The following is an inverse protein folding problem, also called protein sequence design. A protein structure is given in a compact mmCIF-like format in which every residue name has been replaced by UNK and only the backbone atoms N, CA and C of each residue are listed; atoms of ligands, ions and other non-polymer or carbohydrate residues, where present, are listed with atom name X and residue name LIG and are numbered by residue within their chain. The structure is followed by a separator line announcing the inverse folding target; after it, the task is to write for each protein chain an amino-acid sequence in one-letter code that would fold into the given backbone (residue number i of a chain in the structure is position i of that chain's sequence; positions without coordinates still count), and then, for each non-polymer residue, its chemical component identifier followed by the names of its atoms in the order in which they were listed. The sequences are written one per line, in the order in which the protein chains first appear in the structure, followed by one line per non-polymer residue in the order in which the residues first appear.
data_IF_741043811627
#
_entry.id   IF_741043811627
#
_cell.length_a   1.000
_cell.length_b   1.000
_cell.length_c   1.000
_cell.angle_alpha   90.00
_cell.angle_beta   90.00
_cell.angle_gamma   90.00
#
_symmetry.space_group_name_H-M   'P 1'
#
loop_
_entity.id
_entity.type
_entity.pdbx_description
1 polymer ?
#
# COMPACT_ATOMS: atom_id res chain seq x y z
N UNK A 1 -4.95 -12.59 -16.96
CA UNK A 1 -4.38 -11.28 -16.84
C UNK A 1 -3.78 -11.19 -18.22
N UNK A 2 -3.54 -9.85 -18.27
CA UNK A 2 -3.09 -9.23 -19.50
C UNK A 2 -1.28 -9.18 -19.10
N UNK A 3 -0.66 -9.75 -20.31
CA UNK A 3 0.98 -9.41 -20.10
C UNK A 3 1.57 -8.29 -19.58
N UNK A 4 2.14 -8.37 -18.24
CA UNK A 4 2.26 -7.24 -17.89
C UNK A 4 4.15 -7.53 -17.72
N UNK A 5 4.49 -6.16 -17.81
CA UNK A 5 6.38 -6.23 -18.03
C UNK A 5 7.12 -6.27 -16.28
N UNK A 6 8.26 -7.17 -15.99
CA UNK A 6 8.19 -6.70 -14.78
C UNK A 6 9.32 -5.59 -14.24
N UNK A 7 8.86 -5.26 -13.33
CA UNK A 7 9.44 -3.90 -12.84
C UNK A 7 10.74 -4.39 -11.64
N UNK A 8 12.29 -4.30 -12.43
CA UNK A 8 13.60 -4.73 -11.17
C UNK A 8 14.35 -3.70 -10.11
N UNK A 9 14.18 -4.43 -9.19
CA UNK A 9 15.01 -3.36 -8.13
C UNK A 9 15.82 -3.67 -7.54
N UNK A 10 17.31 -2.98 -7.46
CA UNK A 10 18.20 -3.65 -6.79
C UNK A 10 18.13 -3.54 -5.14
N UNK A 11 18.91 -4.67 -3.99
CA UNK A 11 19.23 -4.75 -3.23
C UNK A 11 20.61 -4.85 -2.44
N UNK A 12 20.57 -3.80 -2.04
CA UNK A 12 22.12 -3.60 -1.51
C UNK A 12 22.28 -3.96 -0.11
N UNK A 13 23.14 -4.81 0.65
CA UNK A 13 23.68 -4.49 1.83
C UNK A 13 23.65 -3.74 2.37
N UNK A 14 22.73 -3.05 3.91
CA UNK A 14 23.24 -1.84 4.61
C UNK A 14 23.81 -1.45 5.26
N UNK A 15 24.86 -2.38 5.52
CA UNK A 15 26.33 -2.31 6.74
C UNK A 15 27.37 -2.32 6.08
N UNK A 16 28.40 -0.93 6.44
CA UNK A 16 29.67 -1.21 6.20
C UNK A 16 30.16 -2.53 6.37
N UNK A 17 31.17 -3.20 4.94
CA UNK A 17 31.64 -4.39 5.06
C UNK A 17 32.87 -4.23 5.61
N UNK A 18 33.36 -5.37 6.55
CA UNK A 18 34.76 -5.97 7.10
C UNK A 18 35.17 -6.20 5.98
N UNK A 19 36.57 -6.02 5.70
CA UNK A 19 37.47 -6.51 4.43
C UNK A 19 37.61 -8.15 4.82
N UNK A 20 37.60 -8.73 3.92
CA UNK A 20 37.54 -10.65 3.75
C UNK A 20 35.92 -11.18 3.98
N UNK A 21 35.02 -10.27 3.98
CA UNK A 21 33.95 -10.95 4.21
C UNK A 21 32.89 -10.98 2.83
N UNK A 22 32.01 -12.15 2.74
CA UNK A 22 31.28 -12.31 1.70
C UNK A 22 30.18 -11.26 1.82
N UNK A 23 29.72 -10.90 0.84
CA UNK A 23 28.50 -9.53 0.46
C UNK A 23 27.23 -10.39 -0.44
N UNK A 24 26.13 -10.65 -0.08
CA UNK A 24 25.00 -10.79 -0.81
C UNK A 24 24.52 -9.66 -0.97
N UNK A 25 23.77 -9.96 -2.57
CA UNK A 25 23.33 -8.88 -2.99
C UNK A 25 22.13 -9.27 -3.94
N UNK A 26 20.99 -8.63 -4.06
CA UNK A 26 20.47 -9.44 -4.59
C UNK A 26 19.04 -8.47 -5.42
N UNK A 27 18.07 -8.94 -6.14
CA UNK A 27 17.53 -8.37 -7.49
C UNK A 27 15.88 -8.34 -6.91
N UNK A 28 15.01 -8.01 -6.53
CA UNK A 28 13.68 -8.03 -6.77
C UNK A 28 13.10 -7.75 -8.20
N UNK A 29 12.26 -8.84 -8.89
CA UNK A 29 11.60 -8.80 -10.05
C UNK A 29 10.27 -8.47 -9.35
N UNK A 30 9.09 -7.40 -9.50
CA UNK A 30 7.95 -7.25 -9.38
C UNK A 30 6.78 -7.00 -10.41
N UNK A 31 5.83 -7.73 -10.00
CA UNK A 31 4.57 -7.17 -10.77
C UNK A 31 4.54 -7.89 -12.30
N UNK A 32 5.47 -9.38 -12.48
CA UNK A 32 4.62 -9.14 -13.85
C UNK A 32 4.09 -10.60 -14.37
N UNK A 33 3.50 -11.22 -15.68
CA UNK A 33 2.64 -11.89 -15.82
C UNK A 33 2.65 -12.17 -17.39
N UNK A 34 2.83 -13.51 -17.65
CA UNK A 34 2.67 -14.76 -16.63
C UNK A 34 4.63 -15.02 -16.51
N UNK A 35 4.28 -16.42 -15.93
CA UNK A 35 5.68 -16.96 -15.95
C UNK A 35 6.39 -17.81 -17.19
N UNK A 36 7.73 -17.69 -17.40
CA UNK A 36 8.51 -17.58 -16.49
C UNK A 36 9.39 -15.99 -16.57
N UNK A 37 9.85 -16.08 -15.69
CA UNK A 37 11.46 -14.75 -15.54
C UNK A 37 12.75 -14.95 -15.41
N UNK A 38 13.57 -14.67 -16.22
CA UNK A 38 14.74 -15.54 -15.90
C UNK A 38 15.70 -14.32 -15.06
N UNK A 39 16.79 -14.90 -14.60
CA UNK A 39 17.21 -13.58 -13.96
C UNK A 39 18.71 -14.76 -13.88
N UNK A 40 19.57 -13.67 -14.03
CA UNK A 40 20.87 -13.83 -14.83
C UNK A 40 21.61 -12.67 -13.75
N UNK A 41 23.08 -13.09 -13.63
CA UNK A 41 24.00 -12.20 -13.17
C UNK A 41 25.32 -11.55 -13.73
N UNK A 42 25.67 -10.43 -13.93
CA UNK A 42 26.75 -9.92 -15.03
C UNK A 42 26.50 -10.77 -16.93
N UNK A 43 25.28 -10.87 -16.77
CA UNK A 43 25.38 -11.54 -18.32
C UNK A 43 25.79 -12.79 -18.29
N UNK A 44 25.54 -13.46 -17.23
CA UNK A 44 25.85 -15.14 -17.00
C UNK A 44 27.75 -15.21 -16.42
N UNK A 45 28.40 -14.35 -16.59
CA UNK A 45 29.59 -14.12 -16.10
C UNK A 45 29.73 -15.10 -14.39
N UNK A 46 28.48 -14.33 -13.53
CA UNK A 46 28.21 -14.88 -12.02
C UNK A 46 27.68 -15.75 -12.28
N UNK A 47 27.76 -17.20 -11.92
CA UNK A 47 26.85 -18.21 -11.68
C UNK A 47 26.97 -19.03 -9.99
N UNK A 48 28.02 -19.28 -9.28
CA UNK A 48 28.84 -19.52 -8.31
C UNK A 48 27.78 -18.59 -6.97
N UNK A 49 27.22 -19.27 -6.26
CA UNK A 49 26.34 -18.12 -4.73
C UNK A 49 25.10 -17.43 -5.61
N UNK A 50 24.67 -17.83 -6.66
CA UNK A 50 23.67 -17.67 -7.22
C UNK A 50 21.70 -18.11 -6.55
N UNK A 51 21.18 -17.66 -5.93
CA UNK A 51 19.54 -17.84 -5.58
C UNK A 51 18.57 -17.31 -6.44
N UNK A 52 18.24 -17.98 -6.53
CA UNK A 52 16.78 -17.24 -7.61
C UNK A 52 15.41 -17.98 -6.84
N UNK A 53 15.06 -17.49 -5.53
CA UNK A 53 13.56 -17.98 -5.64
C UNK A 53 12.74 -17.70 -6.55
N UNK A 54 11.66 -18.97 -5.89
CA UNK A 54 10.21 -19.13 -7.10
C UNK A 54 9.87 -17.72 -6.55
N UNK A 55 8.66 -18.28 -7.41
CA UNK A 55 8.07 -16.47 -8.10
C UNK A 55 6.36 -16.86 -7.09
N UNK A 56 6.08 -15.18 -6.24
CA UNK A 56 4.96 -15.81 -5.50
C UNK A 56 3.82 -14.97 -6.31
N UNK A 57 2.85 -15.57 -6.69
CA UNK A 57 1.62 -14.79 -7.29
C UNK A 57 0.73 -14.13 -6.05
N UNK A 58 0.93 -12.96 -6.73
CA UNK A 58 0.21 -11.76 -5.36
C UNK A 58 -1.35 -10.96 -6.07
N UNK A 59 -2.25 -11.26 -5.80
CA UNK A 59 -3.42 -9.88 -6.82
C UNK A 59 -3.24 -10.17 -8.14
N UNK A 60 -3.00 -11.28 -9.22
CA UNK A 60 -2.75 -11.79 -10.25
C UNK A 60 -1.65 -11.04 -10.69
N UNK A 61 -0.29 -10.84 -10.31
CA UNK A 61 1.46 -10.91 -10.57
C UNK A 61 2.19 -11.31 -10.03
N UNK A 62 2.81 -12.04 -10.55
CA UNK A 62 3.52 -12.77 -9.99
C UNK A 62 4.97 -11.63 -9.53
N UNK A 63 5.84 -12.14 -8.74
CA UNK A 63 7.31 -11.19 -7.98
C UNK A 63 8.05 -12.58 -7.59
N UNK A 64 9.47 -12.51 -7.82
CA UNK A 64 10.60 -13.27 -7.60
C UNK A 64 11.98 -12.82 -6.98
N UNK A 65 12.66 -13.46 -6.20
CA UNK A 65 13.86 -11.92 -5.77
C UNK A 65 14.97 -13.67 -6.08
N UNK A 66 16.28 -13.13 -6.68
CA UNK A 66 17.26 -13.78 -6.89
C UNK A 66 18.40 -12.73 -5.96
N UNK A 67 19.21 -13.79 -5.88
CA UNK A 67 20.46 -12.97 -4.80
C UNK A 67 21.85 -13.82 -5.57
N UNK A 68 23.04 -13.01 -5.19
CA UNK A 68 24.11 -13.21 -5.47
C UNK A 68 25.11 -13.19 -4.27
N UNK A 69 25.81 -14.20 -3.70
CA UNK A 69 26.94 -13.77 -2.89
C UNK A 69 28.44 -13.84 -3.13
N UNK A 70 28.79 -12.53 -3.87
CA UNK A 70 30.12 -11.97 -3.97
C UNK A 70 31.45 -11.53 -2.81
N UNK A 71 32.63 -12.04 -2.95
CA UNK A 71 33.30 -11.81 -2.06
C UNK A 71 33.36 -9.96 -2.49
N UNK A 72 33.80 -9.60 -1.02
CA UNK A 72 33.63 -8.34 -1.09
C UNK A 72 34.40 -6.97 -1.64
N UNK A 73 35.84 -8.14 -1.88
CA UNK A 73 36.51 -7.43 -2.78
C UNK A 73 35.73 -7.68 -4.49
N UNK A 74 35.53 -8.38 -4.85
CA UNK A 74 34.83 -8.22 -5.73
C UNK A 74 34.03 -7.31 -6.09
N UNK A 75 33.34 -7.41 -5.06
CA UNK A 75 32.25 -6.14 -4.91
C UNK A 75 32.97 -4.61 -5.22
N UNK A 76 33.97 -4.43 -4.48
CA UNK A 76 34.23 -3.10 -4.27
C UNK A 76 35.33 -2.97 -5.60
N UNK A 77 35.78 -3.80 -6.42
CA UNK A 77 36.46 -3.36 -7.88
C UNK A 77 35.18 -3.67 -8.95
N UNK A 78 34.59 -4.23 -9.09
CA UNK A 78 33.64 -4.56 -9.89
C UNK A 78 32.01 -4.20 -10.24
N UNK A 79 31.11 -3.81 -11.15
CA UNK A 79 29.61 -3.75 -10.73
C UNK A 79 29.14 -4.87 -10.65
N UNK A 80 28.35 -5.41 -9.88
CA UNK A 80 27.03 -6.42 -9.56
C UNK A 80 26.02 -6.04 -10.64
N UNK A 81 25.46 -7.00 -11.83
CA UNK A 81 24.43 -6.42 -12.31
C UNK A 81 23.42 -7.50 -12.28
N UNK A 82 22.21 -7.49 -11.99
CA UNK A 82 21.36 -8.29 -12.53
C UNK A 82 20.69 -8.04 -13.98
N UNK A 83 20.79 -9.10 -14.74
CA UNK A 83 19.62 -9.01 -15.80
C UNK A 83 18.31 -10.08 -16.29
N UNK A 84 17.45 -9.35 -15.79
CA UNK A 84 16.04 -9.90 -16.28
C UNK A 84 15.62 -10.10 -17.57
N UNK A 85 14.91 -11.36 -17.51
CA UNK A 85 14.51 -11.10 -18.90
C UNK A 85 13.29 -12.03 -18.94
N UNK A 86 12.07 -11.78 -19.28
CA UNK A 86 10.56 -11.41 -19.57
C UNK A 86 10.31 -12.03 -21.15
N UNK A 87 10.28 -13.40 -21.67
CA UNK A 87 9.83 -13.06 -22.72
C UNK A 87 8.65 -13.05 -22.99
N UNK A 88 7.59 -12.84 -22.41
CA UNK A 88 6.19 -12.90 -22.34
C UNK A 88 5.71 -11.14 -22.91
N UNK A 89 6.40 -10.74 -21.97
CA UNK A 89 6.58 -9.10 -22.59
C UNK A 89 7.65 -8.30 -23.36
N UNK A 90 8.91 -9.56 -23.99
CA UNK A 90 9.89 -8.98 -24.27
C UNK A 90 10.78 -8.52 -23.93
N UNK A 91 10.75 -8.07 -23.05
CA UNK A 91 11.05 -6.91 -21.89
C UNK A 91 12.57 -7.60 -21.35
N UNK A 92 13.54 -7.00 -21.66
CA UNK A 92 14.78 -6.71 -20.72
C UNK A 92 15.34 -6.04 -19.86
N UNK A 93 15.63 -6.24 -18.86
CA UNK A 93 16.43 -5.13 -18.15
C UNK A 93 17.85 -5.57 -16.78
N UNK A 94 18.25 -4.73 -17.32
CA UNK A 94 19.98 -4.73 -16.56
C UNK A 94 19.50 -3.85 -15.55
N UNK A 95 20.30 -4.30 -14.20
CA UNK A 95 19.93 -3.32 -13.13
C UNK A 95 21.37 -3.78 -12.51
N UNK A 96 21.98 -2.47 -12.40
CA UNK A 96 23.43 -2.50 -12.20
C UNK A 96 23.27 -2.16 -10.49
N UNK A 97 24.01 -3.32 -9.67
CA UNK A 97 23.97 -2.59 -8.21
C UNK A 97 25.01 -2.39 -7.71
N UNK A 98 25.64 -0.84 -7.31
CA UNK A 98 26.51 -0.35 -7.14
C UNK A 98 26.58 -0.11 -5.27
N UNK A 99 27.91 -0.71 -4.44
CA UNK A 99 28.80 -0.32 -3.52
C UNK A 99 28.11 1.14 -3.18
N UNK A 100 27.91 1.45 -2.37
CA UNK A 100 27.51 2.44 -1.31
C UNK A 100 29.35 3.34 -1.36
N UNK A 101 29.33 3.84 -2.42
CA UNK A 101 30.42 4.79 -2.55
C UNK A 101 29.71 5.91 -1.44
N UNK A 102 30.59 5.83 -0.07
CA UNK A 102 30.86 6.86 0.59
C UNK A 102 32.64 7.97 0.42
N UNK A 103 32.11 8.37 -0.41
CA UNK A 103 32.93 9.68 -0.50
C UNK A 103 33.14 10.27 0.26
N UNK A 104 34.31 10.89 0.66
CA UNK A 104 34.24 12.42 1.90
C UNK A 104 33.52 13.35 0.62
N UNK A 105 33.17 13.65 0.09
CA UNK A 105 32.55 14.57 -0.99
C UNK A 105 30.88 13.97 -1.09
N UNK A 106 30.48 14.55 -0.13
CA UNK A 106 28.68 14.47 -0.27
C UNK A 106 27.58 14.35 -1.33
N UNK A 107 28.23 13.10 -1.78
CA UNK A 107 27.06 12.76 -3.13
C UNK A 107 26.17 11.32 -2.79
N UNK A 108 25.60 12.61 -2.56
CA UNK A 108 24.04 11.51 -2.59
C UNK A 108 23.75 10.61 -3.24
N UNK A 109 23.96 9.06 -2.84
CA UNK A 109 23.32 7.79 -3.38
C UNK A 109 22.46 8.14 -4.34
N UNK A 110 21.67 7.46 -5.58
CA UNK A 110 20.66 7.21 -5.68
C UNK A 110 19.60 6.69 -4.80
N UNK A 111 18.93 7.84 -3.98
CA UNK A 111 17.82 7.24 -3.08
C UNK A 111 17.17 6.87 -3.98
N UNK A 112 16.67 6.04 -4.37
CA UNK A 112 15.58 5.29 -5.48
C UNK A 112 13.74 6.08 -4.77
N UNK A 113 14.28 7.51 -5.30
CA UNK A 113 12.74 8.37 -5.01
C UNK A 113 12.02 7.27 -5.29
N UNK A 114 10.52 7.32 -4.83
CA UNK A 114 9.62 6.76 -5.26
C UNK A 114 8.02 7.84 -5.01
N UNK A 115 7.57 7.21 -6.05
CA UNK A 115 6.00 8.02 -6.40
C UNK A 115 4.73 6.93 -6.09
N UNK A 116 4.10 7.23 -5.14
CA UNK A 116 2.66 6.70 -4.60
C UNK A 116 1.67 7.84 -4.75
N UNK A 117 0.82 6.66 -5.24
CA UNK A 117 -0.61 7.71 -5.28
C UNK A 117 -1.45 6.58 -4.77
N UNK A 118 -2.66 7.06 -3.85
CA UNK A 118 -3.70 6.84 -2.99
C UNK A 118 -5.07 7.30 -3.06
N UNK A 119 -5.85 6.01 -2.81
CA UNK A 119 -7.11 7.04 -3.40
C UNK A 119 -7.86 7.54 -2.15
N UNK A 120 -8.70 8.22 -2.52
CA UNK A 120 -9.35 9.36 -1.33
C UNK A 120 -10.10 8.01 -0.19
N UNK A 121 -10.11 8.93 1.09
CA UNK A 121 -10.48 7.70 2.23
C UNK A 121 -11.95 7.47 2.18
N UNK A 122 -11.99 6.09 2.46
CA UNK A 122 -13.69 6.01 2.18
C UNK A 122 -15.17 7.02 2.71
N UNK A 123 -14.49 7.12 4.16
CA UNK A 123 -15.36 8.33 4.88
C UNK A 123 -15.86 9.80 4.26
N UNK A 124 -14.67 9.93 3.66
CA UNK A 124 -14.55 11.37 3.00
C UNK A 124 -15.50 10.98 1.43
N UNK A 125 -15.38 10.22 0.91
CA UNK A 125 -16.03 9.91 -0.28
C UNK A 125 -17.55 10.00 0.08
N UNK A 126 -17.73 9.52 0.90
CA UNK A 126 -19.56 8.71 0.93
C UNK A 126 -19.80 9.68 2.07
N UNK A 127 -19.18 10.65 2.58
CA UNK A 127 -20.17 11.79 3.86
C UNK A 127 -19.80 13.04 2.69
N UNK A 128 -21.53 13.70 2.01
CA UNK A 128 -21.61 14.74 1.40
C UNK A 128 -20.57 16.33 1.73
N UNK A 129 -20.83 16.06 3.36
CA UNK A 129 -19.91 17.50 3.44
C UNK A 129 -18.74 17.61 3.89
N UNK A 130 -17.95 16.28 3.49
CA UNK A 130 -16.48 15.78 3.48
C UNK A 130 -16.12 16.48 2.04
N UNK A 131 -14.76 16.57 1.86
CA UNK A 131 -14.06 16.61 0.48
C UNK A 131 -13.55 15.49 0.26
N UNK A 132 -13.95 14.65 -0.65
CA UNK A 132 -12.50 13.86 -0.36
C UNK A 132 -11.25 14.31 -1.01
N UNK A 133 -9.82 13.45 -1.31
CA UNK A 133 -8.76 13.84 -1.63
C UNK A 133 -7.85 13.06 -2.13
N UNK A 134 -7.27 12.73 -3.66
CA UNK A 134 -6.32 11.78 -3.73
C UNK A 134 -4.93 12.47 -3.47
N UNK A 135 -4.33 11.25 -2.90
CA UNK A 135 -3.02 11.78 -2.17
C UNK A 135 -1.75 11.31 -3.86
N UNK A 136 -0.85 11.96 -3.89
CA UNK A 136 0.42 11.91 -4.39
C UNK A 136 1.63 12.36 -3.01
N UNK A 137 2.25 10.75 -2.94
CA UNK A 137 3.47 11.02 -2.26
C UNK A 137 4.59 10.47 -3.02
N UNK A 138 5.83 11.37 -2.69
CA UNK A 138 6.84 11.13 -3.27
C UNK A 138 8.23 11.36 -1.96
N UNK A 139 8.80 10.21 -1.87
CA UNK A 139 9.69 9.70 -0.75
C UNK A 139 10.64 9.36 -1.22
N UNK A 140 12.16 9.46 -0.35
CA UNK A 140 13.33 9.24 -0.56
C UNK A 140 14.14 9.92 -1.52
N UNK A 141 13.66 11.64 -1.11
CA UNK A 141 14.07 12.75 -1.80
C UNK A 141 14.93 13.34 -1.14
N UNK A 142 16.34 13.57 -1.97
CA UNK A 142 17.65 14.19 -1.66
C UNK A 142 17.40 15.31 -1.00
N UNK A 143 17.96 15.90 0.01
CA UNK A 143 18.12 17.19 0.82
C UNK A 143 18.92 17.97 -0.26
N UNK A 144 19.80 17.54 -1.39
CA UNK A 144 20.63 18.58 -2.00
C UNK A 144 19.99 18.61 -3.32
N UNK A 145 18.49 18.88 -3.78
CA UNK A 145 18.05 18.75 -4.88
C UNK A 145 16.45 18.34 -4.39
N UNK A 146 15.56 19.49 -3.39
CA UNK A 146 14.41 19.03 -2.99
C UNK A 146 13.42 19.45 -3.83
N UNK A 147 13.78 19.90 -5.11
CA UNK A 147 12.55 20.16 -5.87
C UNK A 147 11.62 19.12 -6.56
N UNK A 148 10.48 19.37 -6.45
CA UNK A 148 9.46 18.48 -7.19
C UNK A 148 7.85 19.20 -7.32
N UNK A 149 7.98 18.91 -8.64
CA UNK A 149 6.72 19.50 -9.40
C UNK A 149 5.73 18.37 -9.87
N UNK A 150 4.76 18.77 -8.71
CA UNK A 150 3.46 18.39 -9.44
C UNK A 150 2.07 18.24 -10.55
N UNK A 151 2.12 17.87 -11.58
CA UNK A 151 1.11 18.19 -11.89
C UNK A 151 -0.33 17.11 -11.76
N UNK A 152 -1.53 17.22 -12.08
CA UNK A 152 -2.72 16.66 -11.89
C UNK A 152 -3.80 16.52 -13.34
N UNK A 153 -3.95 15.20 -13.24
CA UNK A 153 -5.00 15.25 -14.60
C UNK A 153 -6.24 14.65 -13.89
N UNK A 154 -7.45 14.84 -14.76
CA UNK A 154 -8.52 13.88 -14.38
C UNK A 154 -8.90 13.35 -15.75
N UNK A 155 -9.35 11.97 -15.79
CA UNK A 155 -9.50 11.56 -16.93
C UNK A 155 -8.49 12.35 -18.54
N UNK A 156 -7.22 12.34 -18.19
CA UNK A 156 -6.38 13.03 -19.09
C UNK A 156 -6.92 14.39 -19.16
N UNK A 157 -7.73 15.19 -18.56
CA UNK A 157 -7.06 17.01 -18.36
C UNK A 157 -6.78 17.36 -17.14
N UNK A 158 -5.99 18.39 -17.68
CA UNK A 158 -5.01 18.95 -16.33
C UNK A 158 -5.97 19.72 -15.55
N UNK A 159 -5.35 19.31 -14.22
CA UNK A 159 -6.26 20.32 -13.34
C UNK A 159 -5.62 21.08 -11.98
N UNK A 160 -5.99 22.06 -11.51
CA UNK A 160 -5.07 23.00 -10.57
C UNK A 160 -5.14 23.18 -9.23
N UNK A 161 -6.22 22.70 -8.93
CA UNK A 161 -6.99 22.52 -7.63
C UNK A 161 -6.38 21.78 -6.56
N UNK A 162 -5.40 21.04 -7.08
CA UNK A 162 -4.30 20.45 -6.09
C UNK A 162 -3.30 21.49 -4.94
N UNK A 163 -3.40 20.87 -3.90
CA UNK A 163 -2.46 21.65 -2.62
C UNK A 163 -1.11 20.87 -2.51
N UNK A 164 -0.07 21.33 -3.05
CA UNK A 164 1.20 20.96 -2.64
C UNK A 164 1.82 21.27 -0.74
N UNK A 165 1.67 20.34 0.02
CA UNK A 165 2.32 20.77 0.98
C UNK A 165 3.92 20.99 0.97
N UNK A 166 4.35 21.28 2.20
CA UNK A 166 5.81 21.73 2.25
C UNK A 166 6.51 20.17 2.63
N UNK A 167 7.82 20.33 1.76
CA UNK A 167 9.00 19.09 2.43
C UNK A 167 8.84 18.59 3.74
N UNK A 168 8.60 17.46 3.88
CA UNK A 168 9.16 16.95 4.95
C UNK A 168 10.28 16.55 5.48
N UNK A 169 10.73 16.52 6.40
CA UNK A 169 12.02 15.77 6.73
C UNK A 169 11.94 14.14 7.45
N UNK A 170 12.49 13.26 6.94
CA UNK A 170 12.64 11.68 7.25
C UNK A 170 13.46 11.46 7.92
N UNK A 171 13.09 10.52 8.92
CA UNK A 171 14.44 10.04 9.77
C UNK A 171 15.57 9.53 9.43
N UNK A 172 15.27 8.99 7.94
CA UNK A 172 17.01 8.72 6.98
C UNK A 172 17.48 10.09 6.51
N UNK A 173 17.27 11.12 6.71
CA UNK A 173 18.08 12.40 6.17
C UNK A 173 17.41 12.51 4.71
N UNK A 174 16.33 12.03 4.46
CA UNK A 174 15.70 12.35 3.02
C UNK A 174 14.34 13.37 3.41
N UNK A 175 13.49 13.62 2.02
CA UNK A 175 12.89 14.94 1.84
C UNK A 175 11.52 13.45 1.70
N UNK A 176 10.43 13.96 2.18
CA UNK A 176 9.04 13.51 1.96
C UNK A 176 8.06 14.71 1.31
N UNK A 177 7.51 14.81 -0.30
CA UNK A 177 6.54 15.52 -0.55
C UNK A 177 5.29 14.99 -0.66
N UNK A 178 4.53 15.48 -0.30
CA UNK A 178 3.17 15.54 -1.08
C UNK A 178 2.30 16.32 -1.21
N UNK A 179 1.44 15.99 -2.48
CA UNK A 179 0.32 17.01 -2.81
C UNK A 179 -0.70 16.00 -3.27
N UNK A 180 -1.80 17.03 -2.56
CA UNK A 180 -2.64 16.60 -2.32
C UNK A 180 -4.48 17.31 -3.83
N UNK A 181 -5.18 16.60 -4.00
CA UNK A 181 -6.09 17.00 -5.25
C UNK A 181 -7.70 16.78 -4.27
N UNK A 182 -8.15 17.76 -4.12
CA UNK A 182 -9.79 17.86 -3.76
C UNK A 182 -10.22 17.28 -5.16
N UNK A 183 -11.55 16.17 -4.93
CA UNK A 183 -12.40 15.99 -6.04
C UNK A 183 -13.76 15.99 -5.44
N UNK A 184 -14.59 16.04 -6.36
CA UNK A 184 -15.80 15.88 -6.65
C UNK A 184 -15.91 14.28 -5.99
N UNK A 185 -17.24 14.46 -5.24
CA UNK A 185 -17.62 12.74 -4.53
C UNK A 185 -17.82 12.32 -5.95
N UNK A 186 -19.02 12.32 -7.10
CA UNK A 186 -19.23 11.94 -8.08
C UNK A 186 -18.08 11.58 -9.25
N UNK A 187 -17.25 12.16 -9.30
CA UNK A 187 -15.58 11.99 -10.23
C UNK A 187 -15.17 10.21 -10.00
N UNK A 188 -14.79 10.33 -8.27
CA UNK A 188 -14.82 8.80 -7.82
C UNK A 188 -15.35 7.68 -7.75
N UNK A 189 -16.57 8.29 -7.66
CA UNK A 189 -17.91 7.07 -7.63
C UNK A 189 -18.13 6.70 -8.95
N UNK A 190 -18.12 7.29 -10.14
CA UNK A 190 -18.61 7.14 -11.61
C UNK A 190 -16.75 6.40 -11.47
N UNK A 191 -15.91 6.44 -11.57
CA UNK A 191 -14.66 5.30 -11.71
C UNK A 191 -13.73 6.40 -12.78
N UNK A 192 -13.68 7.70 -12.74
CA UNK A 192 -13.27 8.76 -13.21
C UNK A 192 -11.43 8.25 -13.02
N UNK A 193 -10.50 8.57 -13.76
CA UNK A 193 -9.14 8.21 -13.97
C UNK A 193 -8.38 9.80 -13.31
N UNK A 194 -7.67 9.10 -11.90
CA UNK A 194 -6.49 10.22 -11.38
C UNK A 194 -5.57 9.87 -11.70
N UNK A 195 -4.65 11.26 -12.20
CA UNK A 195 -3.25 10.98 -12.71
C UNK A 195 -2.44 11.71 -11.80
N UNK A 196 -1.16 11.47 -11.23
CA UNK A 196 -0.25 12.30 -10.88
C UNK A 196 1.06 12.28 -11.35
N UNK A 197 1.28 13.47 -12.06
CA UNK A 197 2.43 13.86 -12.76
C UNK A 197 3.49 14.19 -11.73
N UNK A 198 4.70 13.30 -11.63
CA UNK A 198 5.92 13.88 -10.88
C UNK A 198 7.41 14.64 -11.70
N UNK A 199 7.78 15.68 -11.68
CA UNK A 199 8.67 16.36 -12.36
C UNK A 199 9.51 16.84 -11.09
N UNK A 200 10.95 16.04 -11.22
CA UNK A 200 11.82 16.23 -10.26
C UNK A 200 13.02 15.56 -10.49
N UNK A 201 14.33 16.82 -10.19
CA UNK A 201 15.91 15.76 -10.74
C UNK A 201 16.22 14.68 -10.69
N UNK A 202 15.28 13.96 -9.64
CA UNK A 202 15.89 12.73 -8.91
C UNK A 202 14.97 11.77 -10.20
N UNK A 203 14.50 12.12 -11.20
CA UNK A 203 14.29 10.96 -11.68
C UNK A 203 15.09 11.19 -13.16
N UNK A 204 15.44 10.55 -14.15
CA UNK A 204 15.64 10.64 -15.54
C UNK A 204 14.38 11.17 -16.39
N UNK A 205 13.14 11.07 -15.89
CA UNK A 205 11.82 11.81 -16.49
C UNK A 205 10.72 11.48 -15.90
N UNK A 206 9.80 12.16 -16.59
CA UNK A 206 9.01 12.42 -15.28
C UNK A 206 7.83 11.20 -14.81
N UNK A 207 7.38 11.04 -13.88
CA UNK A 207 7.08 9.20 -13.40
C UNK A 207 5.30 10.56 -13.04
N UNK A 208 4.25 9.23 -13.84
CA UNK A 208 3.32 9.24 -13.40
C UNK A 208 2.69 8.01 -12.95
N UNK A 209 1.61 8.33 -12.44
CA UNK A 209 0.91 7.40 -11.21
C UNK A 209 -0.51 8.08 -11.57
N UNK A 210 -1.50 6.67 -11.71
CA UNK A 210 -2.77 7.23 -12.09
C UNK A 210 -3.53 5.93 -11.01
N UNK A 211 -5.34 6.23 -10.51
CA UNK A 211 -5.41 5.53 -9.97
C UNK A 211 -6.91 5.99 -9.99
N UNK A 212 -8.02 4.86 -10.26
CA UNK A 212 -9.49 4.93 -10.43
C UNK A 212 -10.37 4.07 -9.12
N UNK A 213 -11.33 4.15 -9.39
CA UNK A 213 -12.13 3.30 -8.02
C UNK A 213 -11.87 1.99 -8.84
N UNK A 214 -11.93 0.46 -8.44
CA UNK A 214 -11.93 -0.87 -9.14
C UNK A 214 -13.40 -0.63 -9.84
N UNK A 215 -12.82 -1.36 -11.29
CA UNK A 215 -14.78 -1.85 -12.00
C UNK A 215 -15.20 -3.20 -11.33
N UNK A 216 -16.30 -3.26 -11.46
CA UNK A 216 -17.23 -4.20 -10.99
C UNK A 216 -18.72 -3.58 -10.57
N UNK A 217 -19.63 -4.12 -9.95
CA UNK A 217 -20.95 -3.97 -9.54
C UNK A 217 -20.60 -3.84 -8.03
N UNK A 218 -21.04 -2.74 -7.54
CA UNK A 218 -21.29 -2.04 -6.11
C UNK A 218 -22.14 -4.10 -4.87
N UNK A 219 -21.31 -4.45 -4.34
CA UNK A 219 -22.22 -4.93 -3.58
C UNK A 219 -22.33 -4.52 -1.78
N UNK A 220 -23.72 -4.28 -2.01
CA UNK A 220 -23.90 -3.49 -0.52
C UNK A 220 -22.89 -4.78 1.10
N UNK A 221 -22.90 -4.63 1.92
CA UNK A 221 -22.02 -5.62 3.30
C UNK A 221 -23.68 -5.92 3.95
N UNK A 222 -23.39 -7.41 3.80
CA UNK A 222 -24.36 -7.85 5.46
C UNK A 222 -23.73 -7.15 6.66
N UNK A 223 -24.33 -6.63 7.84
CA UNK A 223 -23.38 -6.60 9.03
C UNK A 223 -24.19 -7.40 10.02
N UNK A 224 -23.11 -8.06 10.96
CA UNK A 224 -23.93 -8.79 12.20
C UNK A 224 -23.05 -8.54 13.24
N UNK A 225 -23.90 -8.56 14.41
CA UNK A 225 -23.08 -7.87 15.98
C UNK A 225 -23.05 -8.94 16.56
N UNK A 226 -22.03 -9.47 17.50
CA UNK A 226 -21.74 -10.59 18.51
C UNK A 226 -21.61 -10.20 19.79
N UNK A 227 -22.30 -10.24 20.80
CA UNK A 227 -22.02 -10.01 21.90
C UNK A 227 -20.73 -10.94 22.48
N UNK A 228 -19.96 -10.22 23.53
CA UNK A 228 -19.06 -11.00 24.06
C UNK A 228 -19.10 -12.31 24.44
N UNK A 229 -18.36 -13.64 24.25
CA UNK A 229 -18.63 -14.72 24.55
C UNK A 229 -18.74 -15.02 26.11
N UNK A 230 -19.26 -16.04 26.31
CA UNK A 230 -19.65 -16.34 27.96
C UNK A 230 -18.42 -16.01 28.60
N UNK A 231 -17.34 -16.85 27.87
CA UNK A 231 -16.38 -17.60 28.41
C UNK A 231 -14.92 -15.64 28.91
N UNK A 232 -14.93 -15.11 27.98
CA UNK A 232 -14.81 -13.60 28.26
C UNK A 232 -15.31 -13.27 29.41
N UNK A 233 -17.00 -13.28 29.89
CA UNK A 233 -17.29 -12.31 31.01
C UNK A 233 -16.51 -12.48 32.39
N UNK A 234 -15.43 -13.43 32.20
CA UNK A 234 -14.23 -13.64 33.87
C UNK A 234 -13.64 -12.68 33.75
N UNK A 235 -13.16 -11.95 32.44
CA UNK A 235 -12.29 -11.19 32.38
C UNK A 235 -13.13 -9.64 32.98
N UNK A 236 -12.13 -8.58 33.08
CA UNK A 236 -12.30 -7.18 33.81
C UNK A 236 -12.89 -5.96 31.90
N UNK A 237 -12.30 -6.43 31.34
CA UNK A 237 -12.34 -6.25 29.68
C UNK A 237 -13.27 -7.87 28.99
N UNK A 238 -14.01 -6.92 27.97
CA UNK A 238 -14.58 -7.85 27.17
C UNK A 238 -15.14 -7.19 26.03
N UNK A 239 -14.74 -7.71 24.53
CA UNK A 239 -14.89 -7.47 23.27
C UNK A 239 -16.53 -7.82 22.45
N UNK A 240 -16.81 -6.77 21.94
CA UNK A 240 -18.07 -6.79 20.95
C UNK A 240 -17.30 -6.80 19.45
N UNK A 241 -17.59 -7.68 18.75
CA UNK A 241 -17.53 -7.76 17.35
C UNK A 241 -18.48 -7.47 16.42
N UNK A 242 -18.37 -7.09 15.34
CA UNK A 242 -19.01 -6.74 13.90
C UNK A 242 -18.67 -7.62 12.82
N UNK A 243 -19.08 -8.37 12.58
CA UNK A 243 -19.29 -9.15 11.09
C UNK A 243 -19.66 -8.64 10.05
N UNK A 244 -18.39 -8.01 8.79
CA UNK A 244 -19.26 -7.40 8.01
C UNK A 244 -18.39 -8.25 6.80
N UNK A 245 -19.74 -8.44 5.94
CA UNK A 245 -19.72 -9.69 5.05
C UNK A 245 -20.43 -9.40 3.61
N UNK A 246 -19.82 -9.68 2.36
CA UNK A 246 -20.80 -9.76 1.51
C UNK A 246 -20.22 -8.36 0.20
N UNK A 247 -19.37 -7.48 0.44
CA UNK A 247 -19.44 -6.04 0.03
C UNK A 247 -18.00 -6.27 -0.91
N UNK A 248 -18.71 -5.65 -2.02
CA UNK A 248 -17.69 -4.88 -3.29
C UNK A 248 -17.65 -3.76 -3.74
N UNK A 249 -16.43 -2.94 -3.75
CA UNK A 249 -15.27 -2.98 -3.50
C UNK A 249 -14.61 -3.10 -2.22
N UNK A 250 -13.73 -3.22 -2.29
CA UNK A 250 -13.33 -3.55 -0.57
C UNK A 250 -13.48 -1.98 -0.14
N UNK A 251 -12.70 -0.90 -0.35
CA UNK A 251 -13.31 0.42 0.24
C UNK A 251 -14.56 0.31 0.93
N UNK A 252 -14.13 0.30 2.07
CA UNK A 252 -15.55 0.16 3.35
C UNK A 252 -14.52 1.08 4.75
N UNK A 253 -15.87 1.71 5.56
CA UNK A 253 -15.18 2.10 6.82
C UNK A 253 -16.42 2.06 8.03
N UNK A 254 -15.53 1.29 9.15
CA UNK A 254 -16.44 0.77 9.92
C UNK A 254 -16.20 1.50 11.43
N UNK A 255 -17.11 1.98 12.38
CA UNK A 255 -16.63 2.64 13.41
C UNK A 255 -17.89 2.35 14.21
N UNK A 256 -17.68 2.68 15.65
CA UNK A 256 -18.20 2.02 16.87
C UNK A 256 -19.09 3.48 17.60
N UNK A 257 -20.00 3.02 17.75
CA UNK A 257 -21.13 4.55 18.74
C UNK A 257 -20.85 3.43 20.08
N UNK A 258 -21.37 4.01 21.48
CA UNK A 258 -21.82 4.16 22.82
C UNK A 258 -22.87 4.78 22.89
N UNK A 259 -24.03 4.22 23.16
CA UNK A 259 -25.73 5.73 22.99
C UNK A 259 -25.26 6.57 22.42
N UNK A 260 -25.27 6.52 20.85
CA UNK A 260 -25.20 7.47 19.92
C UNK A 260 -23.77 8.29 20.01
N UNK A 261 -22.72 7.96 21.30
CA UNK A 261 -21.39 8.55 21.00
C UNK A 261 -20.13 7.18 21.20
N UNK A 262 -19.22 8.13 19.54
CA UNK A 262 -18.25 7.56 19.00
C UNK A 262 -17.19 6.92 20.22
N UNK A 263 -16.77 5.97 19.58
CA UNK A 263 -16.07 4.84 20.16
C UNK A 263 -14.65 5.26 19.49
N UNK A 264 -13.46 4.95 20.10
CA UNK A 264 -11.81 4.71 20.07
C UNK A 264 -11.31 3.55 20.18
N UNK A 265 -11.87 2.69 21.00
CA UNK A 265 -10.95 1.63 21.40
C UNK A 265 -11.59 0.00 20.83
N UNK A 266 -11.84 0.41 19.23
CA UNK A 266 -11.82 -0.32 18.74
C UNK A 266 -10.58 -0.87 17.55
N UNK A 267 -10.60 -2.34 16.85
CA UNK A 267 -9.59 -2.29 15.79
C UNK A 267 -10.56 -2.95 14.36
N UNK A 268 -10.42 -2.85 13.57
CA UNK A 268 -10.66 -3.46 12.20
C UNK A 268 -9.75 -4.51 11.82
N UNK A 269 -9.85 -5.62 11.37
CA UNK A 269 -8.99 -6.23 10.21
C UNK A 269 -9.11 -5.57 8.84
N UNK A 270 -7.91 -5.95 8.10
CA UNK A 270 -8.16 -5.06 6.48
C UNK A 270 -9.13 -6.12 5.84
N UNK A 271 -10.22 -5.82 5.13
CA UNK A 271 -10.51 -6.03 4.05
C UNK A 271 -10.19 -7.52 3.49
N UNK A 272 -10.70 -9.04 3.65
CA UNK A 272 -10.47 -10.19 3.02
C UNK A 272 -11.18 -10.08 1.66
N UNK A 273 -10.62 -10.74 0.40
CA UNK A 273 -11.02 -11.39 -0.42
C UNK A 273 -11.76 -12.72 0.07
N UNK A 274 -13.25 -12.84 -0.32
CA UNK A 274 -14.11 -14.39 0.27
C UNK A 274 -14.15 -15.37 -1.50
N UNK A 275 -13.85 -16.37 -1.36
CA UNK A 275 -14.00 -17.25 -2.79
C UNK A 275 -15.44 -16.82 -3.70
N UNK A 276 -16.38 -15.68 -3.19
CA UNK A 276 -17.29 -15.29 -4.19
C UNK A 276 -16.57 -14.02 -4.92
N UNK A 277 -15.21 -13.50 -4.52
CA UNK A 277 -14.97 -12.58 -5.06
C UNK A 277 -15.17 -11.39 -4.27
N UNK A 278 -16.24 -11.51 -3.47
CA UNK A 278 -16.74 -10.54 -2.62
C UNK A 278 -15.57 -10.15 -1.31
N UNK A 279 -15.82 -9.14 -0.60
CA UNK A 279 -15.11 -9.30 0.60
C UNK A 279 -15.42 -8.94 2.25
N UNK A 280 -15.01 -9.30 2.67
CA UNK A 280 -15.46 -9.52 4.66
C UNK A 280 -14.24 -8.54 5.44
N UNK A 281 -14.67 -8.26 6.51
CA UNK A 281 -14.02 -8.02 7.59
C UNK A 281 -14.46 -7.79 8.80
N UNK A 282 -13.57 -7.88 10.07
CA UNK A 282 -14.22 -8.30 11.39
C UNK A 282 -13.77 -6.78 12.43
N UNK A 283 -14.72 -6.37 12.84
CA UNK A 283 -14.34 -5.11 13.80
C UNK A 283 -14.47 -5.44 15.29
N UNK A 284 -13.38 -5.29 16.15
CA UNK A 284 -13.58 -5.79 17.22
C UNK A 284 -13.44 -4.63 18.31
N UNK A 285 -14.32 -4.11 19.09
CA UNK A 285 -14.34 -3.18 19.80
C UNK A 285 -14.10 -3.48 21.70
N UNK A 286 -13.20 -3.07 22.13
CA UNK A 286 -13.19 -3.75 23.19
C UNK A 286 -13.45 -2.54 25.04
N UNK A 287 -14.65 -3.19 25.54
CA UNK A 287 -15.43 -2.80 26.27
C UNK A 287 -15.22 -2.86 27.91
N UNK A 288 -15.84 -2.12 29.05
CA UNK A 288 -15.54 -2.52 30.37
C UNK A 288 -16.35 -3.92 30.51
N UNK A 289 -16.12 -4.31 31.42
CA UNK A 289 -17.17 -5.55 31.92
C UNK A 289 -18.55 -4.84 32.28
N UNK A 290 -18.63 -4.33 32.91
CA UNK A 290 -19.76 -3.58 33.85
C UNK A 290 -20.18 -2.28 32.92
N UNK A 291 -19.39 -1.80 32.14
CA UNK A 291 -20.48 -0.97 30.88
C UNK A 291 -21.25 -2.01 29.96
N UNK A 292 -20.75 -2.79 29.93
CA UNK A 292 -21.42 -3.89 28.85
C UNK A 292 -22.91 -4.45 29.71
N UNK A 293 -22.93 -4.44 30.98
CA UNK A 293 -23.51 -5.32 31.69
C UNK A 293 -24.49 -4.04 32.51
N UNK A 294 -24.60 -2.93 32.25
CA UNK A 294 -25.24 -1.72 32.34
C UNK A 294 -26.30 -1.67 31.30
N UNK A 295 -26.20 -2.76 30.00
CA UNK A 295 -27.23 -2.40 28.96
C UNK A 295 -27.35 -1.43 27.82
N UNK A 296 -25.61 -0.69 28.00
CA UNK A 296 -25.32 0.24 27.13
C UNK A 296 -25.89 -0.33 25.73
N UNK A 297 -26.08 0.18 24.63
CA UNK A 297 -26.43 0.47 23.08
C UNK A 297 -24.75 0.70 22.73
N UNK A 298 -24.60 -0.63 22.15
CA UNK A 298 -22.91 -0.43 21.26
C UNK A 298 -23.71 -0.81 19.55
N UNK A 299 -23.70 0.09 18.89
CA UNK A 299 -23.71 0.58 17.35
C UNK A 299 -22.25 0.52 16.52
N UNK A 300 -22.27 -0.49 15.38
CA UNK A 300 -21.73 -0.78 14.40
C UNK A 300 -21.98 -0.04 13.29
N UNK A 301 -21.42 0.57 12.69
CA UNK A 301 -22.08 1.66 11.86
C UNK A 301 -20.97 1.46 10.53
N UNK A 302 -21.57 1.09 9.31
CA UNK A 302 -20.29 0.82 8.15
C UNK A 302 -20.86 2.02 7.37
N UNK A 303 -19.90 2.52 6.38
CA UNK A 303 -20.41 3.06 5.90
C UNK A 303 -19.50 2.29 4.09
N UNK A 304 -20.07 2.04 2.87
CA UNK A 304 -19.96 1.43 1.94
C UNK A 304 -20.94 2.33 0.70
N UNK A 305 -20.15 2.09 -0.55
CA UNK A 305 -21.17 2.63 -1.72
C UNK A 305 -21.89 1.54 -2.23
N UNK A 306 -22.02 0.60 -1.78
CA UNK A 306 -23.09 -0.35 -2.23
C UNK A 306 -24.58 -0.77 -1.41
N UNK A 307 -24.44 0.54 -0.35
CA UNK A 307 -25.40 0.63 0.67
C UNK A 307 -26.65 2.16 -0.38
N UNK A 308 -27.87 1.71 0.74
CA UNK A 308 -28.59 2.65 0.30
C UNK A 308 -27.97 4.13 1.04
N UNK A 309 -27.94 5.04 0.72
CA UNK A 309 -27.56 6.10 1.65
C UNK A 309 -25.94 6.00 2.12
N UNK A 310 -25.10 4.85 1.45
CA UNK A 310 -23.86 4.42 1.57
C UNK A 310 -23.91 4.09 3.28
N UNK A 311 -24.72 3.77 3.84
CA UNK A 311 -24.99 3.83 5.15
C UNK A 311 -25.60 2.68 5.97
N UNK A 312 -24.86 2.38 6.46
CA UNK A 312 -26.13 1.05 7.25
C UNK A 312 -25.04 0.98 9.10
N UNK A 313 -26.23 0.10 9.73
CA UNK A 313 -25.83 0.47 11.21
C UNK A 313 -26.41 -0.88 12.18
N UNK A 314 -25.77 -1.65 12.93
CA UNK A 314 -26.40 -2.49 13.64
C UNK A 314 -26.07 -2.14 14.97
N UNK A 315 -27.04 -2.35 15.83
CA UNK A 315 -26.86 -2.21 17.37
C UNK A 315 -27.11 -3.59 18.08
N UNK A 316 -26.56 -3.43 18.86
CA UNK A 316 -26.44 -4.83 20.22
C UNK A 316 -26.44 -4.17 21.61
N UNK A 317 -27.12 -4.35 22.52
CA UNK A 317 -27.27 -4.42 24.14
C UNK A 317 -27.09 -5.44 25.08
N UNK A 318 -26.77 -5.39 26.16
CA UNK A 318 -26.84 -6.77 27.04
C UNK A 318 -28.21 -7.40 27.31
N UNK A 319 -28.94 -8.32 26.80
CA UNK A 319 -30.28 -8.73 27.06
C UNK A 319 -30.16 -9.80 28.15
N UNK A 320 -30.32 -9.24 29.56
CA UNK A 320 -30.66 -10.11 30.50
C UNK A 320 -31.45 -11.06 30.11
N UNK A 321 -31.28 -12.80 30.11
CA UNK A 321 -32.04 -13.80 30.26
C UNK A 321 -32.83 -14.13 28.58
N UNK A 322 -31.96 -14.80 27.85
CA UNK A 322 -32.68 -15.88 27.11
C UNK A 322 -31.70 -17.09 27.26
#
# INVERSE_FOLDING_TARGET
AETTAPSVYPLAPGTALKSNSMVTLGCLVKGYFPEPVTVTWNSGALSSGVHTFPAVLQSGLYTLTSSVTVPSSTWSSQAVTCNVAHPASSTKVDKKIVPRECNPCGCTGSEVSSVFIFPPKTKDVLTITLTPKVTCVVVDISQNDPEVRFSWFIDDVEVHTAQTHAPEKQSNSTLRSVSELPIVHRDWLNGKTFKCKVNSGAFPAPIEKSISKPEGTPRGPQVYTMAPPKEEMTQSQVSITCMVKGFYPPDIYTEWKMNGQPQENYKNTPPTMDTDGSYFLYSKLNVKKETWQQGNTFTCSVLHEGLHNHHTEKSLSHSPGK
#
